data_IF_129892702507
#
_entry.id   IF_129892702507
#
_cell.length_a   1.000
_cell.length_b   1.000
_cell.length_c   1.000
_cell.angle_alpha   90.00
_cell.angle_beta   90.00
_cell.angle_gamma   90.00
#
_symmetry.space_group_name_H-M   'P 1'
#
loop_
_entity.id
_entity.type
_entity.pdbx_description
1 polymer ?
#
# COMPACT_ATOMS: atom_id res chain seq x y z
N UNK A 1 -5.68 -15.05 9.76
CA UNK A 1 -6.36 -14.13 9.70
C UNK A 1 -5.30 -13.09 10.04
N UNK A 2 -4.95 -12.59 9.35
CA UNK A 2 -3.88 -11.57 9.71
C UNK A 2 -4.55 -10.03 9.18
N UNK A 3 -5.59 -10.30 8.24
CA UNK A 3 -6.03 -9.22 7.78
C UNK A 3 -6.87 -8.26 8.70
N UNK A 4 -6.32 -7.42 9.34
CA UNK A 4 -7.54 -6.74 10.31
C UNK A 4 -8.66 -5.82 9.44
N UNK A 5 -9.72 -6.30 9.68
CA UNK A 5 -11.24 -5.62 9.21
C UNK A 5 -11.13 -4.25 8.61
N UNK A 6 -9.88 -3.35 9.53
CA UNK A 6 -10.26 -2.28 9.49
C UNK A 6 -8.82 -1.75 9.28
N UNK A 7 -8.24 -2.04 8.14
CA UNK A 7 -7.74 -1.94 6.93
C UNK A 7 -7.88 -2.45 6.15
N UNK A 8 -7.87 -1.47 4.73
CA UNK A 8 -8.71 -1.58 3.60
C UNK A 8 -7.34 -1.26 2.62
N UNK A 9 -7.29 -1.87 1.58
CA UNK A 9 -6.35 -1.50 0.39
C UNK A 9 -6.66 -0.50 -0.22
N UNK A 10 -5.72 0.47 -0.47
CA UNK A 10 -6.07 1.70 -1.27
C UNK A 10 -5.31 2.20 -2.43
N UNK A 11 -3.98 1.53 -2.71
CA UNK A 11 -3.28 1.54 -3.32
C UNK A 11 -2.17 0.14 -4.01
N UNK A 12 -2.16 0.01 -4.97
CA UNK A 12 -0.92 -0.90 -5.23
C UNK A 12 -0.36 -0.53 -6.59
N UNK A 13 1.22 -0.59 -6.13
CA UNK A 13 1.91 -0.16 -7.29
C UNK A 13 3.20 -0.41 -6.51
N UNK A 14 3.95 0.19 -7.52
CA UNK A 14 6.03 -0.28 -7.32
C UNK A 14 6.46 0.70 -5.90
N UNK A 15 7.49 0.62 -5.36
CA UNK A 15 7.81 0.52 -4.16
C UNK A 15 8.43 2.63 -4.74
N UNK A 16 8.81 2.70 -5.04
CA UNK A 16 8.33 4.49 -5.69
C UNK A 16 7.33 5.33 -5.24
N UNK A 17 6.16 4.78 -5.87
CA UNK A 17 5.13 5.12 -5.96
C UNK A 17 4.53 4.86 -4.19
N UNK A 18 4.72 4.09 -3.88
CA UNK A 18 4.03 3.59 -2.57
C UNK A 18 4.65 4.76 -1.70
N UNK A 19 5.81 4.85 -2.17
CA UNK A 19 6.73 5.75 -0.80
C UNK A 19 6.36 7.05 -1.13
N UNK A 20 6.21 7.53 -2.27
CA UNK A 20 5.79 9.14 -2.28
C UNK A 20 4.27 8.69 -1.64
N UNK A 21 3.01 8.14 -1.64
CA UNK A 21 1.87 8.46 -1.05
C UNK A 21 2.03 8.23 0.53
N UNK A 22 2.86 7.23 0.83
CA UNK A 22 2.77 6.92 2.13
C UNK A 22 3.47 8.13 3.20
N UNK A 23 4.57 9.05 2.07
CA UNK A 23 5.32 10.46 2.97
C UNK A 23 3.76 11.26 2.74
N UNK A 24 3.10 11.13 1.77
CA UNK A 24 1.89 12.16 1.57
C UNK A 24 1.34 12.14 3.00
N UNK A 25 0.55 10.39 2.77
CA UNK A 25 -0.37 9.94 4.59
C UNK A 25 0.56 10.51 5.64
N UNK A 26 1.37 10.16 5.51
CA UNK A 26 2.21 10.48 7.12
C UNK A 26 2.02 12.43 7.16
N UNK A 27 2.23 12.91 5.95
CA UNK A 27 2.07 14.64 6.86
C UNK A 27 0.83 14.98 7.16
N UNK A 28 -0.05 13.89 7.11
CA UNK A 28 -1.70 14.10 7.50
C UNK A 28 -2.12 13.24 8.73
N UNK A 29 -0.55 12.57 9.06
CA UNK A 29 -0.58 11.87 10.11
C UNK A 29 -1.77 10.58 10.10
N UNK A 30 -1.76 10.15 8.91
CA UNK A 30 -2.49 8.92 8.61
C UNK A 30 -1.20 7.33 8.53
N UNK A 31 -1.52 6.54 9.20
CA UNK A 31 -0.72 5.62 9.25
C UNK A 31 -1.10 4.45 7.91
N UNK A 32 -0.11 4.07 7.39
CA UNK A 32 -0.23 3.42 6.13
C UNK A 32 0.64 1.99 6.35
N UNK A 33 0.01 0.73 6.44
CA UNK A 33 0.70 -0.81 6.37
C UNK A 33 0.83 -1.13 4.55
N UNK A 34 1.83 -1.28 4.42
CA UNK A 34 2.42 -1.77 3.27
C UNK A 34 3.03 -3.12 3.24
N UNK A 35 2.30 -4.09 2.39
CA UNK A 35 2.63 -5.15 2.10
C UNK A 35 3.12 -5.83 0.68
N UNK A 36 4.57 -6.29 1.01
CA UNK A 36 5.34 -6.51 -0.44
C UNK A 36 4.95 -7.83 -0.83
N UNK A 37 4.48 -7.70 -2.02
CA UNK A 37 4.43 -9.28 -2.51
C UNK A 37 5.58 -9.92 -3.28
N UNK A 38 6.40 -9.12 -3.15
CA UNK A 38 8.10 -9.88 -4.17
C UNK A 38 8.14 -11.08 -3.12
N UNK A 39 7.99 -11.09 -1.97
CA UNK A 39 8.82 -12.56 -1.12
C UNK A 39 7.82 -13.53 -1.50
N UNK A 40 6.75 -13.16 -1.26
CA UNK A 40 5.81 -14.65 -2.14
C UNK A 40 5.97 -14.61 -3.49
N UNK A 41 6.21 -14.08 -4.07
CA UNK A 41 6.31 -14.78 -5.65
C UNK A 41 7.76 -15.51 -5.79
N UNK A 42 8.60 -14.69 -4.94
CA UNK A 42 9.59 -15.33 -5.23
C UNK A 42 9.44 -16.75 -4.53
N UNK A 43 9.11 -17.05 -3.48
CA UNK A 43 8.46 -18.17 -2.89
C UNK A 43 7.88 -19.00 -4.02
N UNK A 44 7.39 -18.23 -4.66
CA UNK A 44 6.39 -19.37 -5.95
C UNK A 44 7.67 -19.51 -6.84
N UNK A 45 9.08 -19.72 -6.91
CA UNK A 45 9.62 -20.26 -7.79
C UNK A 45 9.58 -19.64 -9.15
N UNK A 46 8.05 -18.60 -9.54
CA UNK A 46 8.52 -18.16 -10.54
C UNK A 46 9.10 -17.40 -11.76
N UNK A 47 9.27 -16.69 -10.81
CA UNK A 47 10.68 -15.34 -11.24
C UNK A 47 9.76 -14.72 -12.14
N UNK A 48 8.41 -14.37 -12.30
CA UNK A 48 8.23 -13.97 -13.72
C UNK A 48 7.52 -12.63 -13.13
N UNK A 49 7.45 -12.37 -12.21
CA UNK A 49 6.36 -11.73 -10.93
C UNK A 49 7.40 -10.73 -10.98
N UNK A 50 6.35 -9.40 -11.43
CA UNK A 50 6.71 -7.75 -11.68
C UNK A 50 7.81 -7.59 -9.98
N UNK A 51 8.83 -7.92 -9.79
CA UNK A 51 9.39 -7.07 -8.54
C UNK A 51 8.85 -5.88 -8.08
N UNK A 52 8.58 -5.64 -6.63
CA UNK A 52 8.60 -4.22 -6.20
C UNK A 52 7.31 -4.11 -6.21
N UNK A 53 6.53 -4.96 -6.63
CA UNK A 53 4.81 -4.45 -6.21
C UNK A 53 4.67 -4.38 -4.84
N UNK A 54 3.99 -3.28 -4.22
CA UNK A 54 2.89 -3.59 -2.41
C UNK A 54 2.07 -3.06 -2.66
N UNK A 55 1.20 -3.25 -2.03
CA UNK A 55 0.08 -2.71 -1.30
C UNK A 55 0.01 -2.09 0.04
N UNK A 56 -0.68 -0.72 -0.31
CA UNK A 56 -0.86 -0.23 1.00
C UNK A 56 -2.57 -0.21 1.08
N UNK A 57 -2.37 -0.55 2.84
CA UNK A 57 -3.84 -0.13 3.61
C UNK A 57 -3.80 0.96 4.56
N UNK A 58 -4.71 1.32 4.69
CA UNK A 58 -5.17 2.39 5.58
C UNK A 58 -6.26 1.70 6.43
N UNK A 59 -6.41 2.13 7.55
CA UNK A 59 -7.76 2.10 8.82
C UNK A 59 -8.78 2.93 8.22
N UNK A 60 -9.69 1.97 8.11
CA UNK A 60 -11.18 2.75 7.78
C UNK A 60 -11.62 3.90 8.16
N UNK A 61 -10.87 4.17 9.34
CA UNK A 61 -11.77 5.70 9.55
C UNK A 61 -10.71 6.53 8.92
N UNK A 62 -9.80 6.59 8.26
CA UNK A 62 -9.07 7.74 7.50
C UNK A 62 -8.99 7.31 5.76
N UNK A 63 -10.11 6.36 5.78
CA UNK A 63 -10.18 5.84 3.96
C UNK A 63 -10.48 7.13 3.35
N UNK A 64 -11.38 7.57 3.83
CA UNK A 64 -11.54 9.31 2.95
C UNK A 64 -10.71 9.73 2.58
N UNK A 65 -9.62 10.68 3.29
CA UNK A 65 -8.62 11.64 3.58
C UNK A 65 -7.67 10.40 2.52
N UNK A 66 -7.56 9.35 2.96
CA UNK A 66 -6.03 8.74 2.05
C UNK A 66 -6.94 8.98 0.85
N UNK A 67 -8.13 8.64 0.15
CA UNK A 67 -8.40 8.24 -1.07
C UNK A 67 -8.04 9.51 -1.52
N UNK A 68 -8.23 10.46 -1.05
CA UNK A 68 -8.34 11.92 -1.74
C UNK A 68 -6.94 12.37 -1.75
N UNK A 69 -5.59 11.72 -1.21
CA UNK A 69 -4.49 12.24 -0.94
C UNK A 69 -3.51 11.47 -2.46
N UNK A 70 -4.42 9.89 -2.83
CA UNK A 70 -4.05 8.80 -3.29
C UNK A 70 -5.12 9.83 -4.94
N UNK A 71 -6.06 10.48 -4.99
CA UNK A 71 -6.17 10.87 -5.81
C UNK A 71 -4.95 12.12 -6.60
N UNK A 72 -5.00 12.81 -5.57
CA UNK A 72 -4.14 14.51 -5.66
C UNK A 72 -3.14 13.86 -5.85
N UNK A 73 -2.46 12.37 -5.99
CA UNK A 73 -0.82 12.18 -6.24
C UNK A 73 -0.61 11.92 -7.50
N UNK A 74 -2.14 11.19 -8.08
CA UNK A 74 -1.99 10.47 -9.69
C UNK A 74 -1.76 11.15 -10.55
#
# INVERSE_FOLDING_TARGET
MDQSPDFIKIFTGNAINVLALRNALEEKKIVAVIKDDSESARLAGFGMVAPGLQEMFVHEDELDQAIRIVETLK
#
